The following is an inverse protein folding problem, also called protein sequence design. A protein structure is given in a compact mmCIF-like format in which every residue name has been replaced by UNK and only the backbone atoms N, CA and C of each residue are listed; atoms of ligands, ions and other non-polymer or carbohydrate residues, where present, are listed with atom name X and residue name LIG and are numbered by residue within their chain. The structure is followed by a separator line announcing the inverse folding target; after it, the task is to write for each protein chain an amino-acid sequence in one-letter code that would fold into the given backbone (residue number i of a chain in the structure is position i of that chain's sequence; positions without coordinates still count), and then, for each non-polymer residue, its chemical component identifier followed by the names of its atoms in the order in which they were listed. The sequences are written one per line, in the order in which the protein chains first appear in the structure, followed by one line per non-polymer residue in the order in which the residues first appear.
data_IF_376039671767
#
_entry.id   IF_376039671767
#
_cell.length_a   1.000
_cell.length_b   1.000
_cell.length_c   1.000
_cell.angle_alpha   90.00
_cell.angle_beta   90.00
_cell.angle_gamma   90.00
#
_symmetry.space_group_name_H-M   'P 1'
#
loop_
_entity.id
_entity.type
_entity.pdbx_description
1 polymer ?
#
# COMPACT_ATOMS: atom_id res chain seq x y z
N UNK A 1 6.26 -1.87 -12.31
CA UNK A 1 5.21 -1.08 -12.96
C UNK A 1 5.08 0.74 -13.17
N UNK A 2 6.13 1.72 -12.00
CA UNK A 2 6.12 2.80 -12.34
C UNK A 2 7.48 2.98 -12.71
N UNK A 3 8.79 2.35 -13.44
CA UNK A 3 9.43 2.62 -13.90
C UNK A 3 10.68 3.49 -12.65
N UNK A 4 10.41 3.51 -11.39
CA UNK A 4 10.80 4.59 -10.25
C UNK A 4 11.34 3.89 -9.41
N UNK A 5 12.47 4.17 -8.42
CA UNK A 5 12.42 3.69 -7.37
C UNK A 5 11.48 3.47 -6.15
N UNK A 6 10.96 2.54 -5.17
CA UNK A 6 9.86 2.68 -3.92
C UNK A 6 10.63 4.21 -3.39
N UNK A 7 9.60 4.85 -3.17
CA UNK A 7 10.14 5.55 -2.11
C UNK A 7 9.13 5.29 -0.68
N UNK A 8 9.87 6.31 0.47
CA UNK A 8 9.65 6.06 1.64
C UNK A 8 9.66 7.69 2.57
N UNK A 9 8.45 7.87 3.44
CA UNK A 9 8.03 8.80 3.81
C UNK A 9 7.76 8.93 5.56
N UNK A 10 7.53 9.56 6.03
CA UNK A 10 6.89 9.64 7.44
C UNK A 10 6.23 10.90 7.64
N UNK A 11 4.77 9.74 7.78
CA UNK A 11 3.44 10.38 8.43
C UNK A 11 3.18 11.25 9.67
N UNK A 12 2.77 11.98 10.01
CA UNK A 12 2.26 12.28 11.25
C UNK A 12 0.80 11.59 12.00
N UNK A 13 0.22 10.89 10.82
CA UNK A 13 -0.76 10.25 11.20
C UNK A 13 -0.39 8.85 11.62
N UNK A 14 -1.71 8.85 12.75
CA UNK A 14 -1.55 7.13 13.22
C UNK A 14 -1.80 5.82 12.03
N UNK A 15 -0.69 4.80 12.25
CA UNK A 15 -0.88 3.76 10.93
C UNK A 15 -0.98 2.29 11.83
N UNK A 16 -1.98 2.11 12.12
CA UNK A 16 -2.48 0.67 12.19
C UNK A 16 -0.97 -0.57 12.44
N UNK A 17 0.10 -0.57 11.17
CA UNK A 17 0.74 -1.26 11.11
C UNK A 17 2.22 -0.90 12.43
N UNK A 18 1.96 0.06 13.04
CA UNK A 18 3.01 0.38 13.92
C UNK A 18 2.66 -0.90 15.63
N UNK A 19 1.42 -1.69 15.20
CA UNK A 19 0.89 -2.70 16.69
C UNK A 19 1.59 -3.71 15.71
N UNK A 20 1.32 -4.24 15.00
CA UNK A 20 2.12 -5.62 14.37
C UNK A 20 3.83 -5.25 14.49
N UNK A 21 4.18 -4.18 14.11
CA UNK A 21 5.79 -4.24 13.88
C UNK A 21 6.42 -4.25 15.26
N UNK A 22 5.54 -3.55 16.28
CA UNK A 22 6.29 -3.24 17.32
C UNK A 22 5.97 -4.17 18.82
N UNK A 23 4.84 -4.95 18.41
CA UNK A 23 3.75 -5.89 19.82
C UNK A 23 3.90 -7.23 18.95
N UNK A 24 3.86 -7.69 17.12
CA UNK A 24 3.29 -8.86 16.67
C UNK A 24 4.97 -9.56 16.16
N UNK A 25 5.94 -8.39 16.09
CA UNK A 25 7.13 -9.30 15.25
C UNK A 25 6.63 -9.74 14.19
N UNK A 26 5.97 -8.66 13.35
CA UNK A 26 5.68 -8.84 11.78
C UNK A 26 6.28 -7.69 10.79
N UNK A 27 6.90 -7.98 9.68
CA UNK A 27 7.34 -7.27 8.80
C UNK A 27 5.62 -6.62 8.50
N UNK A 28 5.57 -5.33 8.55
CA UNK A 28 4.85 -4.35 8.08
C UNK A 28 4.72 -3.41 6.63
N UNK A 29 4.17 -3.71 5.66
CA UNK A 29 4.24 -2.31 5.13
C UNK A 29 2.64 -1.30 4.74
N UNK A 30 3.17 -0.06 5.21
CA UNK A 30 1.76 0.89 5.03
C UNK A 30 2.10 1.63 3.11
N UNK A 31 1.32 0.92 2.56
CA UNK A 31 1.59 1.40 1.11
C UNK A 31 -0.26 1.42 0.22
N UNK A 32 -0.21 2.66 -0.77
CA UNK A 32 -1.59 3.06 -1.20
C UNK A 32 -1.58 4.05 -2.56
N UNK A 33 -3.02 4.09 -2.86
CA UNK A 33 -3.28 5.19 -3.67
C UNK A 33 -2.77 6.31 -3.16
N UNK A 34 -2.09 7.40 -4.33
CA UNK A 34 -2.47 8.40 -3.93
C UNK A 34 -3.84 9.50 -3.60
N UNK A 35 -3.98 9.70 -2.83
CA UNK A 35 -4.90 10.39 -2.02
C UNK A 35 -4.41 12.28 -1.47
N UNK A 36 -5.41 13.18 -1.43
CA UNK A 36 -5.67 14.17 -0.90
C UNK A 36 -6.67 14.61 -0.42
N UNK A 37 -6.29 15.70 0.58
CA UNK A 37 -7.61 16.17 1.68
C UNK A 37 -7.81 15.10 2.94
N UNK A 38 -6.85 14.35 3.22
CA UNK A 38 -8.05 13.00 4.08
C UNK A 38 -8.03 13.94 5.24
N UNK A 39 -9.52 13.53 5.60
CA UNK A 39 -10.20 13.87 6.80
C UNK A 39 -10.74 15.57 6.29
N UNK A 40 -10.63 16.18 5.16
CA UNK A 40 -11.34 17.35 4.85
C UNK A 40 -12.40 17.67 3.84
N UNK A 41 -12.93 18.50 3.69
CA UNK A 41 -14.47 18.50 3.47
C UNK A 41 -13.74 17.90 1.92
N UNK A 42 -12.94 18.51 0.75
CA UNK A 42 -13.02 17.70 -0.38
C UNK A 42 -12.10 16.47 -0.92
N UNK A 43 -12.13 15.60 0.21
CA UNK A 43 -11.41 14.51 -0.03
C UNK A 43 -11.38 13.66 -0.84
N UNK A 44 -10.25 12.88 -1.96
CA UNK A 44 -10.58 12.78 -2.98
C UNK A 44 -9.13 11.64 -3.08
N UNK A 45 -9.29 11.12 -3.92
CA UNK A 45 -8.26 10.00 -4.45
C UNK A 45 -8.25 10.13 -6.06
N UNK A 46 -7.03 9.71 -6.61
CA UNK A 46 -6.53 9.32 -7.39
C UNK A 46 -7.21 8.44 -8.54
N UNK A 47 -7.88 7.96 -9.52
CA UNK A 47 -8.38 7.21 -10.30
C UNK A 47 -7.61 5.57 -10.49
N UNK A 48 -6.57 6.44 -11.48
CA UNK A 48 -5.40 5.83 -12.07
C UNK A 48 -4.33 5.32 -10.95
N UNK A 49 -4.03 6.20 -10.11
CA UNK A 49 -3.27 5.68 -8.81
C UNK A 49 -4.05 4.24 -8.41
N UNK A 50 -5.34 4.26 -8.10
CA UNK A 50 -5.88 2.94 -7.37
C UNK A 50 -5.73 2.08 -8.33
N UNK A 51 -5.95 2.09 -9.72
CA UNK A 51 -6.03 0.92 -10.69
C UNK A 51 -4.30 0.32 -10.70
N UNK A 52 -3.64 1.34 -10.24
CA UNK A 52 -1.93 1.13 -10.61
C UNK A 52 -1.52 0.36 -9.40
N UNK A 53 -1.80 0.77 -7.94
CA UNK A 53 -2.04 -0.01 -6.81
C UNK A 53 -2.16 -1.95 -6.44
N UNK A 54 -3.68 -1.46 -7.10
CA UNK A 54 -4.46 -2.72 -7.02
C UNK A 54 -3.77 -3.37 -7.83
N UNK A 55 -2.93 -3.61 -9.06
CA UNK A 55 -1.92 -4.40 -10.08
C UNK A 55 -0.92 -4.58 -8.54
N UNK A 56 -0.10 -3.43 -8.84
CA UNK A 56 1.00 -3.37 -7.46
C UNK A 56 0.99 -4.70 -6.51
N UNK A 57 -0.32 -4.64 -5.47
CA UNK A 57 -0.31 -5.54 -4.50
C UNK A 57 -0.84 -6.76 -5.07
N UNK A 58 -1.59 -7.04 -6.25
CA UNK A 58 -1.56 -8.30 -6.94
C UNK A 58 -0.41 -8.97 -7.15
N UNK A 59 0.64 -8.12 -7.75
CA UNK A 59 1.63 -8.65 -8.29
C UNK A 59 2.87 -9.03 -6.78
N UNK A 60 2.63 -8.17 -5.95
CA UNK A 60 3.40 -8.40 -4.81
C UNK A 60 2.87 -9.43 -4.04
N UNK A 61 1.50 -10.11 -4.23
CA UNK A 61 0.99 -11.13 -3.35
C UNK A 61 1.39 -12.08 -3.96
N UNK A 62 1.10 -12.07 -5.17
CA UNK A 62 1.81 -13.14 -6.05
C UNK A 62 2.82 -13.37 -5.89
N UNK A 63 4.10 -12.60 -5.85
CA UNK A 63 5.60 -12.90 -5.70
C UNK A 63 5.61 -13.23 -4.54
N UNK A 64 4.93 -12.82 -3.48
CA UNK A 64 5.38 -12.78 -2.02
C UNK A 64 4.70 -14.31 -1.23
N UNK A 65 3.48 -14.52 -1.74
CA UNK A 65 3.06 -16.14 -1.57
C UNK A 65 3.33 -16.76 -2.75
N UNK A 66 3.77 -16.57 -3.86
CA UNK A 66 3.51 -17.98 -4.71
C UNK A 66 1.96 -17.88 -5.26
N UNK A 67 1.89 -19.14 -6.79
CA UNK A 67 0.41 -19.03 -7.32
C UNK A 67 0.64 -20.37 -7.47
N UNK A 68 -0.24 -21.05 -7.48
CA UNK A 68 -0.82 -22.08 -7.60
C UNK A 68 -1.60 -22.30 -9.17
N UNK A 69 -1.42 -23.20 -9.72
CA UNK A 69 -1.03 -24.09 -11.25
C UNK A 69 -3.11 -23.18 -11.31
N UNK A 70 -3.53 -23.04 -12.62
CA UNK A 70 -4.81 -22.85 -12.61
C UNK A 70 -5.05 -24.65 -12.76
N UNK A 71 -6.44 -24.68 -12.36
CA UNK A 71 -7.08 -26.23 -11.92
C UNK A 71 -7.55 -26.46 -14.13
#
# INVERSE_FOLDING_TARGET
MFGLPLQSFTTPGYLDGRVYTNYGSRPTLTYGPRSLDIHAFDERVHIESVRNITETIALFTAEWCGLEPLK
#
